data_IF_850687108093
#
_entry.id   IF_850687108093
#
_cell.length_a   1.000
_cell.length_b   1.000
_cell.length_c   1.000
_cell.angle_alpha   90.00
_cell.angle_beta   90.00
_cell.angle_gamma   90.00
#
_symmetry.space_group_name_H-M   'P 1'
#
loop_
_entity.id
_entity.type
_entity.pdbx_description
1 polymer ?
#
# COMPACT_ATOMS: atom_id res chain seq x y z
N UNK A 1 3.53 27.52 50.21
CA UNK A 1 3.60 27.33 48.88
C UNK A 1 4.55 26.18 48.46
N UNK A 2 3.70 25.28 47.93
CA UNK A 2 4.53 23.93 46.90
C UNK A 2 3.68 23.55 45.71
N UNK A 3 3.99 24.41 44.66
CA UNK A 3 3.35 23.86 43.59
C UNK A 3 3.66 22.07 43.31
N UNK A 4 2.89 21.44 42.80
CA UNK A 4 2.82 20.00 42.60
C UNK A 4 1.84 19.14 42.45
N UNK A 5 0.83 19.23 41.12
CA UNK A 5 0.56 17.71 40.36
C UNK A 5 -0.03 18.48 38.93
N UNK A 6 0.47 18.77 37.90
CA UNK A 6 0.78 17.98 36.34
C UNK A 6 -0.56 16.65 36.66
N UNK A 7 -1.46 17.08 36.92
CA UNK A 7 -2.80 15.90 36.45
C UNK A 7 -3.87 16.53 35.67
N UNK A 8 -3.44 16.68 34.04
CA UNK A 8 -4.21 16.50 33.30
C UNK A 8 -3.55 16.36 32.00
N UNK A 9 -2.72 14.88 32.52
CA UNK A 9 -2.42 14.01 31.07
C UNK A 9 -3.31 13.15 30.89
N UNK A 10 -5.27 13.32 31.13
CA UNK A 10 -5.87 12.57 31.21
C UNK A 10 -7.19 13.23 30.28
N UNK A 11 -6.80 13.18 28.82
CA UNK A 11 -8.12 13.45 28.12
C UNK A 11 -7.86 12.46 26.53
N UNK A 12 -7.67 11.05 26.35
CA UNK A 12 -7.98 10.36 25.37
C UNK A 12 -7.99 11.02 23.94
N UNK A 13 -6.94 11.26 23.22
CA UNK A 13 -6.90 11.13 21.87
C UNK A 13 -5.59 10.76 21.88
N UNK A 14 -5.32 9.66 21.25
CA UNK A 14 -4.37 9.06 21.23
C UNK A 14 -3.74 9.05 19.22
N UNK A 15 -4.16 10.43 19.18
CA UNK A 15 -3.81 10.81 17.42
C UNK A 15 -2.21 10.57 16.92
N UNK A 16 -1.91 9.99 16.61
CA UNK A 16 -0.46 9.42 16.39
C UNK A 16 -0.13 10.83 15.46
N UNK A 17 0.65 11.37 16.21
CA UNK A 17 1.69 12.85 15.58
C UNK A 17 1.63 12.53 14.15
N UNK A 18 1.17 14.07 13.13
CA UNK A 18 0.95 13.99 12.19
C UNK A 18 2.06 14.42 10.91
N UNK A 19 3.19 14.91 11.79
CA UNK A 19 4.70 15.01 11.41
C UNK A 19 5.49 12.93 11.42
N UNK A 20 4.78 12.27 12.19
CA UNK A 20 5.60 11.16 12.50
C UNK A 20 4.74 9.81 11.32
N UNK A 21 3.54 10.19 11.10
CA UNK A 21 2.54 9.58 9.58
C UNK A 21 2.99 9.79 8.67
N UNK A 22 3.23 11.62 8.30
CA UNK A 22 3.80 12.34 7.54
C UNK A 22 5.21 11.49 7.00
N UNK A 23 6.24 11.55 8.00
CA UNK A 23 7.54 10.79 7.49
C UNK A 23 7.12 9.18 7.17
N UNK A 24 6.68 8.40 7.81
CA UNK A 24 6.49 6.84 7.45
C UNK A 24 5.99 6.69 6.21
N UNK A 25 4.54 7.55 6.17
CA UNK A 25 4.47 7.55 4.51
C UNK A 25 5.53 7.71 3.30
N UNK A 26 6.05 8.69 3.47
CA UNK A 26 6.85 8.90 2.37
C UNK A 26 8.19 8.43 3.02
N UNK A 27 8.60 7.54 4.17
CA UNK A 27 9.93 6.67 3.61
C UNK A 27 8.87 5.40 2.99
N UNK A 28 8.14 4.95 2.80
CA UNK A 28 6.76 3.54 2.30
C UNK A 28 7.51 3.85 1.12
N UNK A 29 6.77 5.24 0.88
CA UNK A 29 6.66 5.51 -0.83
C UNK A 29 7.75 5.63 -1.28
N UNK A 30 8.68 5.69 -0.52
CA UNK A 30 10.21 6.03 -1.58
C UNK A 30 10.86 4.59 -1.76
N UNK A 31 10.68 3.54 -0.43
CA UNK A 31 11.40 2.57 -0.83
C UNK A 31 10.47 1.17 -1.95
N UNK A 32 9.18 1.76 -1.75
CA UNK A 32 8.09 0.88 -2.88
C UNK A 32 8.37 1.25 -4.26
N UNK A 33 8.59 2.59 -4.62
CA UNK A 33 8.91 3.63 -5.68
C UNK A 33 10.46 2.71 -6.22
N UNK A 34 11.30 3.66 -5.43
CA UNK A 34 12.48 2.73 -5.90
C UNK A 34 12.79 1.45 -5.66
N UNK A 35 12.13 0.68 -5.00
CA UNK A 35 13.02 -0.96 -4.89
C UNK A 35 12.09 -1.88 -5.74
N UNK A 36 10.94 -1.17 -6.98
CA UNK A 36 9.89 -2.02 -7.57
C UNK A 36 10.38 -1.42 -9.28
N UNK A 37 10.50 -2.18 -9.75
CA UNK A 37 10.97 -1.65 -11.08
C UNK A 37 9.85 -1.11 -11.80
N UNK A 38 9.81 0.18 -12.55
CA UNK A 38 8.64 0.65 -13.56
C UNK A 38 7.45 0.43 -13.96
N UNK A 39 8.16 -0.61 -14.70
CA UNK A 39 7.58 -1.07 -15.29
C UNK A 39 5.72 -2.25 -14.36
N UNK A 40 6.67 -2.68 -13.35
CA UNK A 40 4.89 -3.08 -12.66
C UNK A 40 4.48 -2.11 -11.64
N UNK A 41 5.33 -0.91 -11.23
CA UNK A 41 4.71 0.10 -10.84
C UNK A 41 3.50 1.03 -11.56
N UNK A 42 3.86 0.82 -13.18
CA UNK A 42 3.17 1.25 -13.92
C UNK A 42 1.62 0.66 -14.22
N UNK A 43 1.98 -0.72 -14.30
CA UNK A 43 1.03 -2.15 -14.71
C UNK A 43 -0.13 -1.56 -13.08
N UNK A 44 0.17 -1.13 -12.41
CA UNK A 44 -1.04 -1.23 -10.78
C UNK A 44 -1.96 -0.13 -11.01
N UNK A 45 -1.66 0.96 -12.04
CA UNK A 45 -2.33 1.97 -12.60
C UNK A 45 -2.92 3.25 -11.67
N UNK A 46 -1.45 3.29 -11.04
CA UNK A 46 -1.23 4.28 -9.33
C UNK A 46 -2.27 5.70 -9.52
N UNK A 47 -3.01 5.87 -9.15
CA UNK A 47 -4.00 7.39 -8.77
C UNK A 47 -3.61 8.29 -7.92
N UNK A 48 -3.20 8.05 -6.44
CA UNK A 48 -2.95 8.87 -5.68
C UNK A 48 -2.19 8.01 -4.13
N UNK A 49 -1.40 8.88 -3.95
CA UNK A 49 -1.04 8.84 -2.56
C UNK A 49 -0.55 9.49 -1.55
N UNK A 50 -1.48 8.46 -0.31
CA UNK A 50 -2.01 9.07 0.88
C UNK A 50 -1.85 8.72 2.05
N UNK A 51 -1.07 9.63 2.90
CA UNK A 51 -0.22 9.45 4.08
C UNK A 51 -1.90 9.02 5.50
N UNK A 52 -2.10 8.10 6.09
CA UNK A 52 -2.77 7.85 6.59
C UNK A 52 -2.37 7.47 8.34
N UNK A 53 -3.68 6.94 8.82
CA UNK A 53 -3.39 6.03 10.06
C UNK A 53 -4.55 4.52 9.93
N UNK A 54 -3.83 3.61 10.26
CA UNK A 54 -5.10 2.14 9.70
C UNK A 54 -4.74 1.66 10.61
N UNK A 55 -5.65 0.71 11.13
CA UNK A 55 -5.38 0.02 12.59
C UNK A 55 -4.52 1.02 14.17
N UNK A 56 -4.84 1.62 14.01
CA UNK A 56 -3.75 2.35 14.47
C UNK A 56 -2.12 2.95 14.82
N UNK A 57 -2.00 1.99 12.97
CA UNK A 57 -0.51 2.26 12.39
C UNK A 57 -0.10 3.04 11.71
N UNK A 58 1.36 3.96 11.73
CA UNK A 58 1.56 4.56 10.26
C UNK A 58 0.87 3.94 9.26
N UNK A 59 0.38 4.31 7.89
CA UNK A 59 0.47 3.91 6.79
C UNK A 59 0.52 4.56 5.36
N UNK A 60 0.73 4.07 4.58
CA UNK A 60 0.80 4.59 3.27
C UNK A 60 -0.47 4.38 2.49
N UNK A 61 -1.04 4.61 1.97
CA UNK A 61 -2.64 4.54 1.06
C UNK A 61 -2.67 4.78 0.01
N UNK A 62 -2.37 3.91 -0.87
CA UNK A 62 -2.51 4.14 -2.43
C UNK A 62 -4.11 3.57 -3.09
N UNK A 63 -4.04 3.77 -4.26
CA UNK A 63 -4.59 3.82 -5.37
C UNK A 63 -4.30 3.24 -6.29
N UNK A 64 -5.07 2.08 -6.66
CA UNK A 64 -4.64 1.41 -7.95
C UNK A 64 -5.88 0.91 -8.73
N UNK A 65 -5.59 0.38 -9.96
CA UNK A 65 -6.73 -0.06 -10.58
C UNK A 65 -5.62 -1.09 -11.81
N UNK A 66 -5.57 -2.24 -10.54
CA UNK A 66 -4.99 -3.39 -11.46
C UNK A 66 -5.76 -4.43 -11.79
N UNK A 67 -5.55 -5.66 -12.54
CA UNK A 67 -5.99 -6.01 -12.83
C UNK A 67 -7.19 -7.18 -12.12
N UNK A 68 -5.97 -7.74 -10.69
CA UNK A 68 -7.09 -8.73 -9.68
C UNK A 68 -7.43 -7.60 -8.60
N UNK A 69 -6.81 -6.18 -8.67
CA UNK A 69 -7.96 -5.28 -7.40
C UNK A 69 -7.81 -4.15 -7.93
N UNK A 70 -8.83 -3.42 -8.15
CA UNK A 70 -8.88 -2.07 -8.56
C UNK A 70 -9.89 -1.56 -6.94
N UNK A 71 -8.81 -0.35 -6.37
CA UNK A 71 -9.14 0.34 -4.82
C UNK A 71 -8.17 0.49 -4.40
N UNK A 72 -8.10 0.12 -2.99
CA UNK A 72 -7.02 1.06 -2.38
C UNK A 72 -5.99 -0.25 -1.74
N UNK A 73 -4.89 0.27 -1.92
CA UNK A 73 -4.01 -0.32 -0.96
C UNK A 73 -3.40 -0.23 0.31
N UNK A 74 -3.29 -0.37 1.48
CA UNK A 74 -3.07 0.55 2.69
C UNK A 74 -1.27 -0.63 2.75
N UNK A 75 -0.02 0.19 3.03
CA UNK A 75 1.04 -0.73 3.68
C UNK A 75 1.08 0.70 4.94
N UNK A 76 0.55 -0.34 6.39
CA UNK A 76 0.72 -0.24 7.34
C UNK A 76 2.46 -0.14 7.98
N UNK A 77 3.46 0.39 8.42
CA UNK A 77 4.53 -0.03 9.36
C UNK A 77 4.13 -0.50 10.93
N UNK A 78 4.13 -1.52 11.62
CA UNK A 78 3.73 -2.57 12.68
C UNK A 78 5.30 -2.35 13.73
N UNK A 79 4.73 -2.36 14.63
CA UNK A 79 6.15 -2.64 15.72
C UNK A 79 7.12 -2.90 15.63
N UNK A 80 6.77 -3.78 14.83
CA UNK A 80 8.13 -4.94 14.73
C UNK A 80 9.10 -4.47 13.48
N UNK A 81 9.04 -3.49 13.03
CA UNK A 81 9.72 -2.94 12.21
C UNK A 81 9.81 -3.44 10.59
N UNK A 82 8.26 -4.25 10.36
CA UNK A 82 7.98 -4.93 9.45
C UNK A 82 6.78 -4.11 8.84
N UNK A 83 6.52 -3.86 7.05
CA UNK A 83 5.02 -3.93 6.72
C UNK A 83 3.97 -4.61 6.97
N UNK A 84 2.39 -4.55 7.35
CA UNK A 84 1.50 -5.18 7.05
C UNK A 84 0.92 -4.60 5.96
N UNK A 85 0.72 -5.59 4.81
CA UNK A 85 -0.52 -4.89 3.23
C UNK A 85 -1.91 -5.40 3.67
N UNK A 86 -2.76 -4.60 2.72
CA UNK A 86 -4.11 -5.11 2.97
C UNK A 86 -4.94 -4.17 1.92
N UNK A 87 -5.66 -4.98 1.13
CA UNK A 87 -6.26 -4.89 0.05
C UNK A 87 -8.04 -4.18 0.34
N UNK A 88 -8.53 -2.80 0.25
CA UNK A 88 -9.57 -2.15 0.70
C UNK A 88 -11.19 -2.41 0.04
N UNK A 89 -11.63 -3.91 0.16
CA UNK A 89 -12.81 -3.79 -0.60
C UNK A 89 -14.40 -2.83 -0.16
N UNK A 90 -15.11 -3.06 -0.62
CA UNK A 90 -16.43 -2.27 -0.51
C UNK A 90 -16.75 -2.55 1.13
N UNK A 91 -16.15 -4.38 1.91
CA UNK A 91 -16.95 -4.58 2.57
C UNK A 91 -15.68 -4.63 3.91
N UNK A 92 -14.84 -4.09 3.83
CA UNK A 92 -13.29 -4.24 4.96
C UNK A 92 -12.00 -3.99 4.02
N UNK A 93 -11.17 -4.85 5.17
CA UNK A 93 -9.66 -4.75 4.47
C UNK A 93 -9.45 -6.42 4.83
N UNK A 94 -9.13 -6.62 3.73
CA UNK A 94 -8.13 -8.40 3.59
C UNK A 94 -7.12 -7.93 3.72
N UNK A 95 -5.91 -8.86 4.44
CA UNK A 95 -4.54 -8.70 4.84
C UNK A 95 -4.06 -9.80 3.73
N UNK A 96 -3.26 -9.72 3.18
CA UNK A 96 -2.17 -9.70 2.30
C UNK A 96 -0.82 -10.17 3.09
N UNK A 97 -0.44 -9.50 3.38
CA UNK A 97 0.81 -10.24 4.99
C UNK A 97 1.01 -9.37 5.52
N UNK A 98 1.49 -9.72 7.06
CA UNK A 98 1.58 -8.33 7.99
C UNK A 98 3.27 -8.46 8.48
N UNK A 99 4.16 -9.46 7.47
CA UNK A 99 5.79 -9.72 8.05
C UNK A 99 6.27 -8.97 6.67
N UNK A 100 6.53 -7.85 6.19
CA UNK A 100 6.74 -7.85 4.86
C UNK A 100 7.99 -6.85 4.86
N UNK A 101 9.05 -7.29 4.24
CA UNK A 101 10.07 -6.44 4.44
C UNK A 101 10.29 -5.32 3.29
N UNK A 102 10.87 -4.22 3.56
CA UNK A 102 10.60 -3.10 2.93
C UNK A 102 11.50 -3.38 1.26
N UNK A 103 12.37 -4.34 0.67
CA UNK A 103 12.55 -5.04 -0.42
C UNK A 103 11.68 -5.95 -1.07
N UNK A 104 10.77 -6.30 -0.43
CA UNK A 104 9.56 -7.69 -0.74
C UNK A 104 8.07 -6.84 -1.12
N UNK A 105 7.88 -5.60 -0.74
CA UNK A 105 6.80 -4.55 -1.07
C UNK A 105 5.84 -4.72 -2.69
N UNK A 106 7.10 -4.54 -3.36
CA UNK A 106 6.98 -4.58 -4.94
C UNK A 106 6.29 -6.09 -5.10
N UNK A 107 6.68 -7.21 -5.10
CA UNK A 107 6.75 -8.36 -5.17
C UNK A 107 5.47 -8.70 -4.80
N UNK A 108 4.91 -8.46 -3.57
CA UNK A 108 4.02 -8.72 -2.53
C UNK A 108 2.80 -7.62 -2.94
N UNK A 109 2.53 -6.43 -3.55
CA UNK A 109 1.71 -5.83 -3.86
C UNK A 109 1.25 -6.02 -5.21
N UNK A 110 2.26 -6.76 -6.10
CA UNK A 110 2.45 -6.89 -7.34
C UNK A 110 1.58 -8.26 -7.69
N UNK A 111 2.04 -9.23 -6.94
CA UNK A 111 0.58 -10.63 -7.08
C UNK A 111 -0.73 -10.29 -6.86
N UNK A 112 -0.56 -9.44 -5.51
CA UNK A 112 -2.19 -9.04 -4.89
C UNK A 112 -2.99 -8.03 -6.13
N UNK A 113 -2.21 -7.17 -6.76
CA UNK A 113 -3.03 -6.25 -7.39
C UNK A 113 -3.02 -6.52 -8.69
N UNK A 114 -1.87 -7.37 -9.54
CA UNK A 114 -1.68 -7.43 -11.11
C UNK A 114 -1.20 -8.68 -11.72
N UNK A 115 0.20 -9.29 -10.95
CA UNK A 115 0.67 -10.98 -11.66
C UNK A 115 -0.10 -12.33 -11.34
N UNK A 116 -1.30 -12.02 -10.37
CA UNK A 116 -1.10 -13.27 -9.36
C UNK A 116 -0.42 -14.03 -9.20
N UNK A 117 -0.36 -15.60 -8.96
CA UNK A 117 0.32 -16.59 -8.47
C UNK A 117 0.67 -17.43 -9.84
N UNK A 118 -0.14 -17.09 -10.98
CA UNK A 118 0.04 -18.03 -12.23
C UNK A 118 0.67 -17.41 -13.29
N UNK A 119 2.37 -17.43 -12.87
CA UNK A 119 2.79 -16.83 -14.15
C UNK A 119 2.21 -17.16 -15.78
N UNK A 120 1.99 -18.26 -15.99
CA UNK A 120 1.72 -19.03 -17.71
C UNK A 120 -0.04 -18.27 -17.66
N UNK A 121 -0.86 -17.88 -17.13
CA UNK A 121 -1.94 -17.27 -16.95
C UNK A 121 -1.63 -15.32 -16.92
N UNK A 122 -0.68 -14.94 -16.24
CA UNK A 122 -0.05 -13.49 -16.57
C UNK A 122 -0.11 -13.66 -17.41
N UNK A 123 0.93 -14.44 -18.27
CA UNK A 123 2.12 -14.05 -19.23
C UNK A 123 1.00 -14.31 -20.63
N UNK A 124 -0.20 -15.09 -20.91
CA UNK A 124 -0.96 -15.32 -21.46
C UNK A 124 -2.42 -13.73 -21.55
N UNK A 125 -2.49 -13.05 -20.10
CA UNK A 125 -3.25 -12.11 -20.36
C UNK A 125 -2.27 -10.81 -21.07
N UNK A 126 -0.54 -10.57 -20.37
CA UNK A 126 -0.06 -10.12 -21.33
C UNK A 126 -0.36 -9.76 -23.09
N UNK A 127 -0.13 -10.94 -23.25
CA UNK A 127 -0.17 -11.49 -24.85
C UNK A 127 -1.48 -10.83 -25.54
N UNK A 128 -2.66 -11.40 -24.77
CA UNK A 128 -3.89 -10.64 -25.17
C UNK A 128 -3.75 -8.96 -25.59
N UNK A 129 -3.39 -8.40 -23.78
CA UNK A 129 -3.53 -6.69 -23.53
C UNK A 129 -2.71 -5.95 -25.34
N UNK A 130 -0.94 -6.68 -25.49
CA UNK A 130 -0.23 -6.44 -26.23
C UNK A 130 -0.88 -6.03 -27.75
N UNK A 131 -1.92 -8.07 -28.26
CA UNK A 131 -2.40 -7.57 -29.42
C UNK A 131 -3.81 -7.21 -29.53
N UNK A 132 -4.16 -6.35 -28.80
CA UNK A 132 -5.52 -5.49 -28.56
C UNK A 132 -4.74 -4.36 -28.73
N UNK A 133 -3.57 -3.47 -28.21
CA UNK A 133 -2.88 -2.57 -28.83
C UNK A 133 -2.71 -2.46 -30.05
N UNK A 134 -2.04 -3.32 -30.44
CA UNK A 134 -1.07 -3.56 -31.77
C UNK A 134 -2.77 -3.69 -33.14
N UNK A 135 -3.84 -4.29 -32.63
CA UNK A 135 -5.01 -4.15 -33.54
C UNK A 135 -5.24 -2.52 -33.81
N UNK A 136 -5.29 -1.51 -33.17
CA UNK A 136 -5.97 -0.47 -33.34
C UNK A 136 -7.38 -0.44 -32.52
N UNK A 137 -8.13 -1.45 -32.48
CA UNK A 137 -9.48 -1.51 -31.77
C UNK A 137 -9.26 -1.00 -30.55
N UNK A 138 -9.92 0.38 -30.27
CA UNK A 138 -9.72 0.72 -28.48
C UNK A 138 -10.63 0.31 -28.10
N UNK A 139 -10.51 -0.08 -26.67
CA UNK A 139 -11.71 -0.48 -25.93
C UNK A 139 -13.24 0.46 -25.43
#
# INVERSE_FOLDING_TARGET
>A
MVQLKQVNNHLNNKIMNKEYVMHIAQTIKEQLVSLTPMPILMSWGIGEFVATVFRELPALRIKVNGRLHAGYVVIALNGSDYYEVYLLKENGAECVNEEVCFDELGDVIDRAVESGTDKEEYDKFCDRQLAELLSGTRA
#
